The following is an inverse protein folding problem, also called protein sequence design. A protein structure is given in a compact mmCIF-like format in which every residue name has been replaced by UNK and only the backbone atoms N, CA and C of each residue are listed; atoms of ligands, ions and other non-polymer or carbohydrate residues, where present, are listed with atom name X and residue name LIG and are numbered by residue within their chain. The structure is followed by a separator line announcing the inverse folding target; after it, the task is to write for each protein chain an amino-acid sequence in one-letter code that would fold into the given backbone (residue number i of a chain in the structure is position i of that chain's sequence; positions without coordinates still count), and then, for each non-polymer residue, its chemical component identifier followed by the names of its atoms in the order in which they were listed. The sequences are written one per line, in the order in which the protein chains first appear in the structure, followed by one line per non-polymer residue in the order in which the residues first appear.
data_IF_250530226615
#
_entry.id   IF_250530226615
#
_cell.length_a   1.000
_cell.length_b   1.000
_cell.length_c   1.000
_cell.angle_alpha   90.00
_cell.angle_beta   90.00
_cell.angle_gamma   90.00
#
_symmetry.space_group_name_H-M   'P 1'
#
loop_
_entity.id
_entity.type
_entity.pdbx_description
1 polymer ?
#
# COMPACT_ATOMS: atom_id res chain seq x y z
N UNK A 1 -8.29 9.20 44.66
CA UNK A 1 -8.35 8.95 43.04
C UNK A 1 -9.89 9.88 43.10
N UNK A 2 -10.10 10.64 42.10
CA UNK A 2 -10.96 11.32 41.99
C UNK A 2 -12.63 10.38 41.06
N UNK A 3 -13.59 10.05 42.20
CA UNK A 3 -14.49 9.26 42.11
C UNK A 3 -15.46 9.60 41.17
N UNK A 4 -16.35 8.53 40.12
CA UNK A 4 -17.52 9.08 39.23
C UNK A 4 -18.20 10.33 40.11
N UNK A 5 -18.64 9.59 41.25
CA UNK A 5 -19.68 10.63 42.34
C UNK A 5 -18.92 12.00 42.65
N UNK A 6 -17.45 12.25 42.67
CA UNK A 6 -17.20 13.21 43.60
C UNK A 6 -16.85 14.79 41.66
N UNK A 7 -16.82 13.57 40.62
CA UNK A 7 -16.68 14.30 39.26
C UNK A 7 -18.55 14.76 39.48
N UNK A 8 -19.67 14.20 39.40
CA UNK A 8 -20.46 14.33 39.21
C UNK A 8 -20.98 15.58 40.08
N UNK A 9 -20.35 15.47 41.39
CA UNK A 9 -20.88 16.63 42.72
C UNK A 9 -20.29 18.08 41.69
N UNK A 10 -19.27 17.92 41.30
CA UNK A 10 -18.26 19.41 40.75
C UNK A 10 -19.22 19.73 39.57
N UNK A 11 -19.60 19.14 38.70
CA UNK A 11 -20.46 19.33 37.32
C UNK A 11 -21.84 19.65 37.69
N UNK A 12 -22.03 19.17 39.08
CA UNK A 12 -23.52 20.30 39.36
C UNK A 12 -23.37 21.19 40.05
N UNK A 13 -22.39 21.66 40.05
CA UNK A 13 -22.23 23.81 40.40
C UNK A 13 -22.14 24.56 39.57
N UNK A 14 -22.28 23.76 38.34
CA UNK A 14 -22.22 24.47 37.08
C UNK A 14 -23.66 25.09 36.68
N UNK A 15 -24.03 25.79 36.40
CA UNK A 15 -25.10 26.21 35.91
C UNK A 15 -25.70 26.42 34.21
N UNK A 16 -26.37 25.72 33.80
CA UNK A 16 -26.75 25.83 32.91
C UNK A 16 -27.47 27.64 32.29
N UNK A 17 -27.05 28.24 31.14
CA UNK A 17 -27.31 30.04 31.11
C UNK A 17 -28.66 29.83 30.99
N UNK A 18 -29.15 29.16 29.72
CA UNK A 18 -30.60 28.55 29.32
C UNK A 18 -31.61 28.43 30.62
N UNK A 19 -31.39 27.24 31.08
CA UNK A 19 -32.44 26.77 32.03
C UNK A 19 -32.47 27.07 33.59
N UNK A 20 -31.24 27.75 33.78
CA UNK A 20 -31.12 28.26 35.37
C UNK A 20 -30.87 27.02 35.87
N UNK A 21 -30.54 25.84 35.49
CA UNK A 21 -30.33 24.64 36.25
C UNK A 21 -28.88 23.89 36.37
N UNK A 22 -28.13 23.22 36.93
CA UNK A 22 -27.36 22.63 36.88
C UNK A 22 -27.06 22.22 35.21
N UNK A 23 -25.87 21.56 34.72
CA UNK A 23 -25.57 20.93 33.65
C UNK A 23 -25.75 19.31 33.49
N UNK A 24 -25.95 19.18 34.83
CA UNK A 24 -26.26 17.37 35.07
C UNK A 24 -27.54 17.29 35.31
N UNK A 25 -28.45 17.86 35.78
CA UNK A 25 -29.57 18.33 36.06
C UNK A 25 -30.40 18.60 34.92
N UNK A 26 -30.02 19.57 33.65
CA UNK A 26 -30.57 20.11 32.59
C UNK A 26 -30.22 18.93 31.79
N UNK A 27 -29.61 17.69 32.06
CA UNK A 27 -29.28 16.74 30.98
C UNK A 27 -28.12 16.74 29.64
N UNK A 28 -27.57 18.17 30.20
CA UNK A 28 -26.50 18.42 29.26
C UNK A 28 -25.59 17.46 29.26
N UNK A 29 -24.66 17.13 30.59
CA UNK A 29 -23.90 15.99 30.59
C UNK A 29 -24.06 14.60 30.63
N UNK A 30 -23.67 14.29 29.42
CA UNK A 30 -23.61 13.08 28.66
C UNK A 30 -22.53 11.96 28.94
N UNK A 31 -22.12 11.03 29.14
CA UNK A 31 -21.33 9.75 28.78
C UNK A 31 -20.02 10.52 29.95
N UNK A 32 -20.21 10.57 30.79
CA UNK A 32 -19.32 10.57 32.03
C UNK A 32 -18.58 9.32 32.09
N UNK A 33 -16.96 9.32 32.29
CA UNK A 33 -16.46 8.37 32.18
C UNK A 33 -15.40 8.42 33.29
N UNK A 34 -15.16 8.07 33.77
CA UNK A 34 -13.83 8.67 35.14
C UNK A 34 -12.94 6.88 35.47
N UNK A 35 -11.63 7.22 34.64
CA UNK A 35 -10.72 6.15 34.59
C UNK A 35 -9.28 6.89 34.88
N UNK A 36 -8.77 6.24 35.43
CA UNK A 36 -6.95 6.23 35.62
C UNK A 36 -6.60 7.72 35.87
N UNK A 37 -7.45 8.57 36.29
CA UNK A 37 -7.03 10.35 36.74
C UNK A 37 -7.65 10.36 35.51
N UNK A 38 -8.09 10.32 34.23
CA UNK A 38 -8.89 10.98 33.49
C UNK A 38 -10.18 10.90 33.11
N UNK A 39 -10.74 11.99 33.30
CA UNK A 39 -12.04 12.25 33.19
C UNK A 39 -12.81 12.79 31.59
N UNK A 40 -13.72 12.08 31.30
CA UNK A 40 -14.23 12.25 29.92
C UNK A 40 -15.79 12.51 29.96
N UNK A 41 -16.23 13.57 29.22
CA UNK A 41 -17.73 13.75 29.40
C UNK A 41 -18.43 14.37 28.36
N UNK A 42 -19.41 14.13 27.51
CA UNK A 42 -20.20 15.12 26.36
C UNK A 42 -21.18 16.13 26.90
N UNK A 43 -21.33 17.69 26.37
CA UNK A 43 -22.63 17.95 26.40
C UNK A 43 -23.23 18.43 25.24
N UNK A 44 -24.17 17.40 25.61
CA UNK A 44 -25.05 17.72 24.57
C UNK A 44 -26.05 19.42 24.41
N UNK A 45 -25.55 20.09 23.41
CA UNK A 45 -26.38 20.88 23.24
C UNK A 45 -27.14 21.78 22.11
N UNK A 46 -27.50 22.32 22.07
CA UNK A 46 -27.92 22.98 20.57
C UNK A 46 -27.13 23.34 19.96
N UNK A 47 -26.73 23.24 18.58
CA UNK A 47 -25.87 24.04 18.00
C UNK A 47 -25.77 25.31 18.02
N UNK A 48 -27.29 26.05 17.94
CA UNK A 48 -27.03 27.40 17.97
C UNK A 48 -26.57 28.26 18.82
N UNK A 49 -26.31 27.03 19.97
CA UNK A 49 -25.66 27.69 21.04
C UNK A 49 -24.29 27.68 21.45
N UNK A 50 -23.93 26.88 20.90
CA UNK A 50 -22.24 26.38 20.23
C UNK A 50 -21.27 27.71 21.42
N UNK A 51 -21.31 28.78 20.89
CA UNK A 51 -20.61 30.07 21.39
C UNK A 51 -21.11 30.14 22.74
N UNK A 52 -22.58 30.31 22.87
CA UNK A 52 -22.56 30.63 24.48
C UNK A 52 -22.28 29.73 25.54
N UNK A 53 -22.39 28.30 25.06
CA UNK A 53 -21.73 26.88 25.66
C UNK A 53 -20.23 26.87 26.06
N UNK A 54 -19.53 27.46 25.27
CA UNK A 54 -18.32 27.85 25.51
C UNK A 54 -17.31 27.97 27.08
N UNK A 55 -18.26 28.80 27.41
CA UNK A 55 -17.85 29.44 28.72
C UNK A 55 -17.80 28.45 29.73
N UNK A 56 -18.98 27.73 29.77
CA UNK A 56 -20.12 26.33 30.51
C UNK A 56 -18.91 25.18 30.77
N UNK A 57 -18.39 25.14 29.33
CA UNK A 57 -17.35 23.91 28.47
C UNK A 57 -16.69 24.11 29.24
N UNK A 58 -15.36 25.35 29.24
CA UNK A 58 -14.53 25.56 30.03
C UNK A 58 -14.26 25.66 31.84
N UNK A 59 -15.65 25.98 32.33
CA UNK A 59 -15.67 26.01 33.46
C UNK A 59 -15.52 24.95 34.44
N UNK A 60 -16.22 23.54 33.19
CA UNK A 60 -16.83 22.31 33.54
C UNK A 60 -15.29 22.01 33.40
N UNK A 61 -14.19 21.97 32.74
CA UNK A 61 -12.82 21.30 32.06
C UNK A 61 -12.02 21.99 33.72
N UNK A 62 -12.23 23.20 33.84
CA UNK A 62 -11.08 23.52 35.24
C UNK A 62 -11.85 23.26 36.37
N UNK A 63 -13.18 22.83 36.72
CA UNK A 63 -13.41 22.63 38.46
C UNK A 63 -13.06 21.08 38.08
N UNK A 64 -13.19 20.05 37.12
CA UNK A 64 -12.58 18.73 37.55
C UNK A 64 -11.03 18.74 37.58
N UNK A 65 -10.56 19.73 36.61
CA UNK A 65 -8.86 19.59 36.68
C UNK A 65 -8.83 19.58 37.65
N UNK A 66 -9.39 20.76 39.02
CA UNK A 66 -9.09 20.86 40.34
C UNK A 66 -9.15 19.84 40.72
N UNK A 67 -9.79 18.58 40.41
CA UNK A 67 -9.88 17.46 41.86
C UNK A 67 -9.13 16.89 41.90
N UNK A 68 -8.72 15.82 43.50
CA UNK A 68 -7.77 15.30 43.88
C UNK A 68 -7.51 14.00 42.95
N UNK A 69 -6.32 13.55 42.29
CA UNK A 69 -6.37 12.93 41.57
C UNK A 69 -6.66 12.66 39.91
N UNK A 70 -7.07 13.68 39.23
CA UNK A 70 -7.25 14.10 38.07
C UNK A 70 -6.05 14.55 37.01
N UNK A 71 -5.72 14.05 36.27
CA UNK A 71 -4.44 14.22 35.32
C UNK A 71 -4.70 14.64 34.46
N UNK A 72 -5.93 14.56 34.22
CA UNK A 72 -6.72 14.97 32.43
C UNK A 72 -8.07 15.11 32.34
N UNK A 73 -8.63 15.79 31.37
CA UNK A 73 -9.91 16.43 31.33
C UNK A 73 -10.02 16.57 29.87
N UNK A 74 -11.10 15.76 29.27
CA UNK A 74 -12.32 16.26 28.07
C UNK A 74 -13.41 16.17 28.29
N UNK A 75 -13.69 17.79 27.54
CA UNK A 75 -15.20 17.69 27.48
C UNK A 75 -15.58 18.30 26.25
N UNK A 76 -16.27 17.38 25.54
CA UNK A 76 -16.77 17.09 24.07
C UNK A 76 -17.98 17.94 24.01
N UNK A 77 -18.77 19.18 23.10
CA UNK A 77 -19.37 19.58 23.10
C UNK A 77 -20.00 18.96 21.47
N UNK A 78 -21.37 18.81 21.89
CA UNK A 78 -21.79 17.97 20.81
C UNK A 78 -23.66 18.63 20.04
N UNK A 79 -23.40 19.14 19.01
CA UNK A 79 -25.13 19.56 18.92
C UNK A 79 -26.00 17.96 18.18
N UNK A 80 -27.52 18.58 19.33
CA UNK A 80 -28.38 17.17 19.15
C UNK A 80 -28.44 16.79 17.84
N UNK A 81 -27.90 15.28 17.67
CA UNK A 81 -28.25 14.06 16.55
C UNK A 81 -29.14 13.41 17.38
N UNK A 82 -30.00 12.29 17.02
CA UNK A 82 -30.24 11.90 17.47
C UNK A 82 -29.75 10.35 17.36
N UNK A 83 -28.40 10.43 17.28
CA UNK A 83 -27.60 9.08 17.76
C UNK A 83 -27.19 9.14 18.88
N UNK A 84 -27.25 7.84 19.69
CA UNK A 84 -26.70 7.33 20.70
C UNK A 84 -25.08 8.40 20.91
N UNK A 85 -24.65 8.87 22.48
CA UNK A 85 -24.00 8.95 22.65
C UNK A 85 -22.27 8.15 22.13
N UNK A 86 -21.43 8.67 21.52
CA UNK A 86 -20.44 7.84 20.70
C UNK A 86 -20.06 7.29 22.23
N UNK A 87 -19.44 5.99 22.40
CA UNK A 87 -18.78 5.34 23.63
C UNK A 87 -17.23 5.41 23.91
N UNK A 88 -17.65 6.41 25.07
CA UNK A 88 -16.15 6.94 24.91
C UNK A 88 -14.91 5.95 25.74
N UNK A 89 -15.44 4.66 26.17
CA UNK A 89 -14.50 3.56 26.74
C UNK A 89 -13.28 4.13 24.94
N UNK A 90 -12.38 3.96 26.06
CA UNK A 90 -11.05 3.71 25.21
C UNK A 90 -11.32 2.77 24.33
N UNK A 91 -11.46 2.64 22.63
CA UNK A 91 -11.35 1.94 21.86
C UNK A 91 -9.83 1.72 22.07
N UNK A 92 -9.93 0.48 22.67
CA UNK A 92 -8.56 -0.19 22.24
C UNK A 92 -7.50 0.28 21.18
N UNK A 93 -6.55 0.91 21.36
CA UNK A 93 -5.69 0.84 20.39
C UNK A 93 -6.26 0.14 19.51
N UNK A 94 -6.35 -0.18 17.77
CA UNK A 94 -6.19 -0.90 16.96
C UNK A 94 -5.49 -1.71 17.19
N UNK A 95 -5.41 -2.71 17.76
CA UNK A 95 -3.84 -4.08 18.09
C UNK A 95 -3.39 -3.77 16.99
N UNK A 96 -2.47 -3.82 16.56
CA UNK A 96 -2.08 -3.49 15.26
C UNK A 96 -2.23 -4.67 14.36
N UNK A 97 -3.12 -4.73 13.57
CA UNK A 97 -3.58 -5.39 12.60
C UNK A 97 -2.46 -6.25 11.95
N UNK A 98 -2.47 -7.69 12.30
CA UNK A 98 -0.86 -8.17 11.25
C UNK A 98 -1.01 -8.26 9.62
N UNK A 99 -0.46 -9.02 8.78
CA UNK A 99 -0.64 -8.34 7.27
C UNK A 99 -2.06 -8.99 7.39
N UNK A 100 -2.57 -7.96 6.37
CA UNK A 100 -3.96 -7.86 6.11
C UNK A 100 -4.06 -8.83 4.57
N UNK A 101 -5.01 -9.76 4.07
CA UNK A 101 -5.29 -10.24 2.47
C UNK A 101 -5.96 -8.94 2.14
N UNK A 102 -5.48 -8.91 0.72
CA UNK A 102 -6.42 -7.86 0.09
C UNK A 102 -7.80 -8.78 -0.54
N UNK A 103 -8.90 -8.09 -0.78
CA UNK A 103 -10.27 -8.62 -1.20
C UNK A 103 -10.18 -9.17 -2.60
N UNK A 104 -10.54 -10.73 -2.81
CA UNK A 104 -10.52 -11.06 -3.84
C UNK A 104 -9.34 -11.57 -4.86
N UNK A 105 -8.00 -11.01 -3.97
CA UNK A 105 -6.17 -11.30 -4.43
C UNK A 105 -6.23 -13.47 -3.28
N UNK A 106 -5.95 -13.79 -4.84
CA UNK A 106 -5.54 -15.10 -3.94
C UNK A 106 -3.80 -15.29 -3.45
N UNK A 107 -2.93 -14.53 -4.26
CA UNK A 107 -1.87 -14.22 -3.86
C UNK A 107 -1.17 -12.83 -4.40
N UNK A 108 -0.51 -12.15 -3.49
CA UNK A 108 0.75 -11.26 -3.74
C UNK A 108 1.86 -11.17 -3.84
N UNK A 109 2.25 -10.93 -5.05
CA UNK A 109 4.28 -11.04 -5.47
C UNK A 109 4.64 -9.75 -5.29
N UNK A 110 5.35 -9.50 -5.07
CA UNK A 110 6.09 -8.44 -5.07
C UNK A 110 7.13 -8.32 -5.92
N UNK A 111 7.19 -7.46 -6.94
CA UNK A 111 8.55 -7.40 -7.83
C UNK A 111 9.62 -6.48 -7.70
N UNK A 112 10.72 -6.79 -7.17
CA UNK A 112 11.48 -5.42 -6.22
C UNK A 112 13.26 -5.36 -7.05
N UNK A 113 14.02 -4.41 -6.80
CA UNK A 113 15.24 -4.42 -7.15
C UNK A 113 15.99 -3.64 -6.42
N UNK A 114 17.46 -3.90 -6.28
CA UNK A 114 18.39 -2.77 -5.55
C UNK A 114 18.32 -1.91 -5.68
N UNK A 115 18.38 -1.57 -7.25
CA UNK A 115 18.78 -0.21 -7.57
C UNK A 115 17.90 0.26 -8.93
N UNK A 116 17.46 1.28 -9.18
CA UNK A 116 17.21 1.67 -10.45
C UNK A 116 17.93 1.16 -11.86
N UNK A 117 17.48 1.05 -12.85
CA UNK A 117 17.55 0.75 -14.32
C UNK A 117 17.69 -0.43 -14.20
N UNK A 118 17.24 -1.19 -13.40
CA UNK A 118 17.49 -3.21 -14.10
C UNK A 118 16.36 -3.85 -14.80
N UNK A 119 15.64 -2.74 -15.36
CA UNK A 119 14.60 -3.35 -16.30
C UNK A 119 13.22 -3.56 -15.28
N UNK A 120 13.19 -3.43 -14.13
CA UNK A 120 12.31 -4.38 -12.92
C UNK A 120 10.41 -4.25 -13.83
N UNK A 121 10.36 -2.94 -14.00
CA UNK A 121 8.70 -2.51 -14.62
C UNK A 121 8.76 -2.99 -15.46
N UNK A 122 9.80 -3.38 -16.51
CA UNK A 122 9.32 -4.16 -18.27
C UNK A 122 9.63 -5.71 -17.67
N UNK A 123 9.92 -6.16 -16.92
CA UNK A 123 9.86 -7.66 -16.66
C UNK A 123 8.55 -7.90 -15.69
N UNK A 124 8.31 -6.60 -14.85
CA UNK A 124 6.90 -6.67 -14.51
C UNK A 124 5.83 -6.79 -15.57
N UNK A 125 5.68 -6.05 -15.57
CA UNK A 125 4.55 -5.94 -17.29
C UNK A 125 4.57 -7.12 -18.34
N UNK A 126 5.97 -7.37 -18.79
CA UNK A 126 5.93 -8.62 -19.61
C UNK A 126 5.73 -10.07 -18.73
N UNK A 127 5.73 -10.05 -17.26
CA UNK A 127 5.70 -11.30 -16.36
C UNK A 127 3.88 -11.24 -16.26
N UNK A 128 3.38 -10.11 -16.25
CA UNK A 128 1.76 -9.93 -16.15
C UNK A 128 1.25 -10.70 -17.41
N UNK A 129 1.77 -10.03 -18.52
CA UNK A 129 1.21 -10.54 -19.17
C UNK A 129 1.61 -11.93 -19.68
N UNK A 130 2.41 -12.33 -19.36
CA UNK A 130 2.68 -13.99 -19.64
C UNK A 130 1.96 -15.02 -19.09
N UNK A 131 1.86 -14.57 -17.63
CA UNK A 131 0.94 -15.09 -16.90
C UNK A 131 -0.27 -15.39 -17.49
N UNK A 132 -0.86 -14.03 -17.74
CA UNK A 132 -2.67 -13.93 -18.14
C UNK A 132 -2.49 -15.00 -19.72
N UNK A 133 -1.50 -14.79 -20.54
CA UNK A 133 -1.42 -16.05 -21.41
C UNK A 133 -1.16 -17.44 -21.12
N UNK A 134 -0.98 -17.82 -20.17
CA UNK A 134 -0.85 -18.86 -19.02
C UNK A 134 -2.35 -19.56 -18.43
N UNK A 135 -3.15 -18.42 -18.77
CA UNK A 135 -4.88 -18.27 -18.37
C UNK A 135 -4.97 -17.95 -16.82
N UNK A 136 -3.90 -17.16 -16.39
CA UNK A 136 -4.06 -16.95 -14.73
C UNK A 136 -5.05 -15.42 -15.33
N UNK A 137 -5.78 -15.15 -13.83
CA UNK A 137 -6.43 -13.88 -13.75
C UNK A 137 -5.45 -13.35 -12.98
N UNK A 138 -4.71 -11.99 -13.82
CA UNK A 138 -3.56 -11.21 -13.23
C UNK A 138 -4.19 -9.86 -12.97
N UNK A 139 -3.79 -9.48 -12.01
CA UNK A 139 -3.39 -8.21 -10.88
C UNK A 139 -2.23 -7.33 -11.41
N UNK A 140 -1.70 -5.85 -11.98
CA UNK A 140 -0.52 -5.24 -11.92
C UNK A 140 -0.77 -4.01 -11.02
N UNK A 141 -0.20 -4.18 -10.27
CA UNK A 141 0.12 -2.91 -9.37
C UNK A 141 1.11 -1.90 -9.52
N UNK A 142 1.22 -0.86 -10.22
CA UNK A 142 2.26 0.19 -9.96
C UNK A 142 2.67 0.83 -9.05
N UNK A 143 3.44 0.86 -7.69
CA UNK A 143 3.71 1.21 -6.83
C UNK A 143 5.29 2.14 -6.59
N UNK A 144 5.53 1.99 -7.91
CA UNK A 144 6.67 2.80 -8.02
C UNK A 144 5.87 4.70 -8.84
N UNK A 145 6.40 5.32 -8.02
CA UNK A 145 5.71 6.90 -7.96
C UNK A 145 6.51 7.75 -8.57
N UNK A 146 7.46 7.72 -8.65
CA UNK A 146 8.65 8.25 -8.98
C UNK A 146 8.72 8.48 -10.78
N UNK A 147 8.40 6.98 -10.97
CA UNK A 147 8.66 6.65 -12.53
C UNK A 147 7.64 5.68 -13.03
N UNK A 148 6.18 6.16 -12.51
CA UNK A 148 5.46 5.08 -13.16
C UNK A 148 5.59 5.11 -14.36
N UNK A 149 5.72 4.06 -15.02
CA UNK A 149 5.70 2.83 -16.01
C UNK A 149 5.06 1.85 -16.78
N UNK A 150 4.35 1.20 -16.23
CA UNK A 150 3.00 0.55 -16.39
C UNK A 150 1.83 0.81 -17.08
N UNK A 151 1.36 2.03 -16.96
CA UNK A 151 0.12 2.49 -17.51
C UNK A 151 0.96 2.27 -19.01
N UNK A 152 1.77 3.34 -19.26
CA UNK A 152 2.42 3.58 -20.54
C UNK A 152 2.79 1.69 -21.27
N UNK A 153 3.54 1.10 -20.59
CA UNK A 153 4.33 -0.33 -21.30
C UNK A 153 2.43 -1.09 -21.63
N UNK A 154 1.60 -1.27 -20.86
CA UNK A 154 0.39 -1.49 -21.42
C UNK A 154 -0.24 -0.79 -22.12
N UNK A 155 -0.19 0.07 -22.75
CA UNK A 155 -1.11 1.25 -23.31
C UNK A 155 -2.17 1.67 -22.95
N UNK A 156 -2.12 1.74 -21.55
CA UNK A 156 -3.53 2.44 -20.96
C UNK A 156 -3.13 3.69 -20.29
N UNK A 157 -3.93 4.69 -20.90
CA UNK A 157 -4.40 6.22 -20.52
C UNK A 157 -5.72 6.29 -19.85
N UNK A 158 -5.67 7.81 -19.21
CA UNK A 158 -7.05 8.36 -18.77
C UNK A 158 -7.00 8.54 -17.28
N UNK A 159 -7.48 8.69 -16.46
CA UNK A 159 -8.14 8.05 -14.95
C UNK A 159 -9.20 7.21 -15.00
N UNK A 160 -8.55 6.36 -13.72
CA UNK A 160 -9.79 5.45 -12.88
C UNK A 160 -10.72 5.93 -12.25
N UNK A 161 -11.84 5.71 -13.09
CA UNK A 161 -13.44 6.29 -12.27
C UNK A 161 -13.39 5.53 -11.07
N UNK A 162 -14.06 6.54 -10.47
CA UNK A 162 -14.53 5.90 -8.98
C UNK A 162 -15.79 6.46 -8.63
N UNK A 163 -17.13 6.05 -9.24
CA UNK A 163 -18.16 6.20 -9.32
C UNK A 163 -18.89 6.75 -8.03
N UNK A 164 -18.31 6.23 -7.11
CA UNK A 164 -18.95 6.11 -5.61
C UNK A 164 -17.81 7.18 -4.77
N UNK A 165 -16.95 7.30 -5.30
CA UNK A 165 -15.83 8.43 -4.74
C UNK A 165 -14.82 7.51 -3.25
N UNK A 166 -15.53 6.17 -3.32
CA UNK A 166 -14.63 4.73 -2.07
C UNK A 166 -14.05 3.97 -3.29
N UNK A 167 -14.84 3.35 -4.36
CA UNK A 167 -14.20 2.04 -4.75
C UNK A 167 -13.40 2.77 -6.22
N UNK A 168 -12.19 2.18 -6.44
CA UNK A 168 -11.46 2.78 -7.78
C UNK A 168 -11.71 1.46 -8.42
N UNK A 169 -12.18 1.80 -9.83
CA UNK A 169 -12.24 1.03 -10.71
C UNK A 169 -10.88 0.74 -11.54
N UNK A 170 -10.21 -0.38 -11.57
CA UNK A 170 -9.18 -0.26 -12.44
C UNK A 170 -9.00 -0.22 -14.04
N UNK A 171 -7.87 0.01 -14.54
CA UNK A 171 -8.10 -0.12 -15.40
C UNK A 171 -7.60 -1.68 -16.25
N UNK A 172 -7.82 -2.02 -17.85
CA UNK A 172 -7.87 -3.19 -18.12
C UNK A 172 -6.84 -3.19 -19.34
N UNK A 173 -6.08 -4.08 -19.67
CA UNK A 173 -5.36 -4.05 -21.24
C UNK A 173 -4.78 -5.58 -21.21
N UNK A 174 -4.22 -5.97 -22.49
CA UNK A 174 -3.70 -7.40 -22.47
C UNK A 174 -4.10 -8.71 -21.85
N UNK A 175 -5.33 -9.03 -21.17
CA UNK A 175 -5.88 -9.44 -20.26
C UNK A 175 -5.15 -9.38 -18.69
N UNK A 176 -4.56 -8.07 -18.25
CA UNK A 176 -4.24 -7.98 -17.16
C UNK A 176 -5.20 -6.75 -16.57
N UNK A 177 -5.59 -6.72 -15.29
CA UNK A 177 -6.06 -5.94 -14.23
C UNK A 177 -5.13 -5.24 -13.58
N UNK A 178 -4.83 -3.53 -14.22
CA UNK A 178 -3.92 -2.81 -13.55
C UNK A 178 -4.25 -1.65 -12.99
N UNK A 179 -3.79 -0.63 -12.04
CA UNK A 179 -3.76 0.26 -11.51
C UNK A 179 -2.23 0.74 -11.26
N UNK A 180 -2.11 1.88 -10.92
CA UNK A 180 -0.53 2.57 -10.87
C UNK A 180 -1.23 4.01 -9.80
N UNK A 181 -0.56 4.55 -9.10
CA UNK A 181 -0.52 5.43 -8.27
C UNK A 181 -0.55 6.56 -9.45
N UNK A 182 0.78 6.67 -10.20
CA UNK A 182 0.67 7.55 -11.01
C UNK A 182 -0.68 8.39 -12.23
N UNK A 183 -1.49 7.05 -12.45
CA UNK A 183 -2.75 7.21 -12.85
C UNK A 183 -3.66 8.46 -11.89
N UNK A 184 -3.99 8.31 -10.85
CA UNK A 184 -4.49 9.32 -9.90
C UNK A 184 -4.05 10.91 -9.63
N UNK A 185 -2.73 11.48 -10.28
CA UNK A 185 -1.90 12.45 -10.44
C UNK A 185 -2.66 13.02 -11.36
N UNK A 186 -2.74 14.42 -11.42
CA UNK A 186 -2.80 15.49 -12.69
C UNK A 186 -1.43 15.57 -13.59
N UNK A 187 -1.24 15.47 -14.58
CA UNK A 187 -0.13 15.13 -15.76
C UNK A 187 0.13 16.76 -15.43
N UNK A 188 -0.50 17.70 -15.30
CA UNK A 188 -0.02 19.26 -15.22
C UNK A 188 0.11 19.75 -13.58
N UNK A 189 0.23 18.50 -12.66
CA UNK A 189 0.72 18.89 -11.26
C UNK A 189 1.99 18.45 -10.68
N UNK A 190 2.60 19.01 -10.42
CA UNK A 190 4.13 18.72 -9.63
C UNK A 190 3.50 17.83 -8.29
N UNK A 191 3.36 16.81 -7.78
CA UNK A 191 2.59 16.30 -6.42
C UNK A 191 4.31 16.13 -5.83
N UNK A 192 4.25 16.85 -4.98
CA UNK A 192 5.39 16.49 -4.00
C UNK A 192 4.94 15.15 -2.82
N UNK A 193 5.75 13.54 -3.04
CA UNK A 193 5.10 12.91 -2.27
C UNK A 193 6.35 12.75 -1.44
N UNK A 194 5.33 12.80 -0.35
CA UNK A 194 6.01 12.44 1.10
C UNK A 194 5.43 11.13 1.73
N UNK A 195 6.03 10.52 2.39
CA UNK A 195 6.22 8.87 2.86
C UNK A 195 4.74 8.60 3.57
N UNK A 196 4.36 9.65 4.28
CA UNK A 196 3.02 9.08 4.49
C UNK A 196 1.81 9.01 3.49
N UNK A 197 1.96 9.87 2.44
CA UNK A 197 1.38 10.21 1.36
C UNK A 197 1.33 9.00 0.73
N UNK A 198 2.67 8.51 0.47
CA UNK A 198 2.81 7.22 -0.44
C UNK A 198 2.29 5.97 0.38
N UNK A 199 2.42 5.82 1.51
CA UNK A 199 1.75 4.79 2.61
C UNK A 199 0.20 5.21 2.40
N UNK A 200 -0.40 5.73 2.46
CA UNK A 200 -1.84 6.15 2.16
C UNK A 200 -2.19 5.80 0.66
N UNK A 201 -1.51 6.44 -0.20
CA UNK A 201 -1.89 6.03 -1.45
C UNK A 201 -2.17 4.43 -2.04
N UNK A 202 -0.60 3.56 -1.34
CA UNK A 202 -0.86 2.35 -1.30
C UNK A 202 -1.85 1.36 -1.03
N UNK A 203 -2.01 1.51 0.44
CA UNK A 203 -3.06 1.94 1.12
C UNK A 203 -4.61 1.33 0.54
N UNK A 204 -4.60 2.51 -0.73
CA UNK A 204 -5.81 2.53 -1.24
C UNK A 204 -5.63 1.99 -2.22
N UNK A 205 -4.85 1.64 -3.06
CA UNK A 205 -4.74 1.11 -4.18
C UNK A 205 -4.85 -0.48 -3.92
N UNK A 206 -4.32 -0.97 -2.67
CA UNK A 206 -4.37 -2.16 -1.74
C UNK A 206 -6.19 -2.74 -1.65
N UNK A 207 -6.49 -1.72 -0.82
CA UNK A 207 -8.27 -1.68 -0.14
C UNK A 207 -9.62 -1.36 -1.24
N UNK A 208 -9.25 -0.25 -1.77
CA UNK A 208 -10.02 0.50 -2.65
C UNK A 208 -10.66 0.39 -4.05
N UNK A 209 -9.14 -0.65 -4.53
CA UNK A 209 -9.56 -0.92 -5.73
C UNK A 209 -9.92 -1.98 -6.33
N UNK A 210 -11.07 -2.32 -6.81
CA UNK A 210 -12.31 -3.18 -7.47
C UNK A 210 -10.91 -4.19 -8.19
N UNK A 211 -10.20 -4.83 -8.14
CA UNK A 211 -9.15 -5.82 -8.81
C UNK A 211 -10.21 -6.74 -9.24
N UNK A 212 -11.43 -7.22 -8.32
CA UNK A 212 -12.08 -8.77 -8.65
C UNK A 212 -11.51 -9.96 -8.20
N UNK A 213 -11.87 -10.70 -9.07
CA UNK A 213 -11.15 -12.68 -8.14
C UNK A 213 -9.68 -12.06 -8.97
N UNK A 214 -8.70 -12.21 -8.37
CA UNK A 214 -7.25 -12.30 -9.18
C UNK A 214 -6.52 -13.97 -8.57
N UNK A 215 -6.02 -14.25 -9.41
CA UNK A 215 -5.54 -15.71 -8.78
C UNK A 215 -3.70 -15.09 -8.57
N UNK A 216 -3.59 -13.76 -9.05
CA UNK A 216 -1.83 -13.77 -8.71
C UNK A 216 -2.01 -11.74 -8.60
N UNK A 217 -1.70 -11.01 -7.93
CA UNK A 217 -1.68 -9.42 -7.74
C UNK A 217 0.25 -9.40 -7.96
N UNK A 218 0.43 -8.95 -8.89
CA UNK A 218 1.72 -8.38 -8.96
C UNK A 218 1.96 -6.89 -8.72
N UNK A 219 3.19 -6.56 -7.90
CA UNK A 219 3.36 -5.63 -7.58
C UNK A 219 4.72 -4.84 -7.42
N UNK A 220 4.60 -4.18 -8.55
CA UNK A 220 6.01 -3.32 -9.19
C UNK A 220 6.18 -2.37 -8.14
N UNK A 221 7.36 -2.58 -7.44
CA UNK A 221 7.78 -1.22 -6.34
C UNK A 221 8.83 -0.77 -6.60
N UNK A 222 8.81 0.41 -5.88
CA UNK A 222 10.15 1.19 -6.55
C UNK A 222 11.71 0.26 -6.06
N UNK A 223 12.60 0.89 -6.75
CA UNK A 223 13.99 0.30 -6.80
C UNK A 223 14.59 0.62 -5.08
N UNK A 224 15.16 0.00 -4.67
CA UNK A 224 16.02 -0.19 -2.71
C UNK A 224 15.01 -0.67 -2.25
N UNK A 225 14.85 -0.22 -0.96
CA UNK A 225 14.38 -0.97 0.14
C UNK A 225 13.62 0.69 1.05
N UNK A 226 12.81 0.83 0.42
CA UNK A 226 12.19 2.45 1.27
C UNK A 226 10.33 1.85 1.94
N UNK A 227 9.99 2.98 2.20
CA UNK A 227 9.15 2.95 3.10
C UNK A 227 7.78 1.85 2.34
N UNK A 228 7.42 2.60 0.65
CA UNK A 228 6.89 1.35 0.04
C UNK A 228 6.89 -0.13 0.48
N UNK A 229 7.92 -0.61 0.32
CA UNK A 229 7.96 -2.01 0.22
C UNK A 229 8.29 -2.23 1.86
N UNK A 230 8.53 -1.75 2.83
CA UNK A 230 8.21 -1.80 4.37
C UNK A 230 6.97 -1.74 4.56
N UNK A 231 5.84 -0.81 4.16
CA UNK A 231 4.81 -0.56 4.30
C UNK A 231 3.48 -1.93 3.54
N UNK A 232 4.04 -2.03 2.43
CA UNK A 232 3.33 -3.47 1.90
C UNK A 232 3.63 -4.74 2.56
N UNK A 233 4.98 -4.76 3.16
CA UNK A 233 5.38 -6.38 3.90
C UNK A 233 4.38 -6.00 4.96
N UNK A 234 4.27 -4.91 5.92
CA UNK A 234 3.50 -4.54 6.94
C UNK A 234 2.85 -5.12 7.45
N UNK A 235 1.93 -4.50 6.17
CA UNK A 235 0.60 -4.41 6.53
C UNK A 235 -0.41 -4.83 5.32
N UNK A 236 0.46 -5.85 4.28
CA UNK A 236 0.06 -6.77 3.86
C UNK A 236 0.22 -8.09 3.76
N UNK A 237 -0.23 -8.93 4.13
CA UNK A 237 0.59 -10.87 3.83
C UNK A 237 0.41 -10.98 2.30
N UNK A 238 2.30 -11.01 2.10
CA UNK A 238 2.93 -11.35 0.81
C UNK A 238 3.19 -12.86 0.48
N UNK A 239 2.43 -13.27 -0.40
CA UNK A 239 3.29 -14.92 -0.65
C UNK A 239 4.93 -15.18 -1.04
N UNK A 240 4.86 -14.21 -1.56
CA UNK A 240 6.63 -14.09 -2.02
C UNK A 240 7.08 -12.54 -2.37
N UNK A 241 8.37 -12.67 -3.17
CA UNK A 241 9.16 -11.70 -3.62
C UNK A 241 10.17 -12.43 -5.00
N UNK A 242 9.72 -12.03 -6.29
CA UNK A 242 10.37 -11.72 -7.47
C UNK A 242 11.95 -10.57 -7.43
N UNK A 243 13.25 -10.80 -7.49
CA UNK A 243 14.22 -9.94 -7.18
C UNK A 243 14.50 -9.66 -8.51
N UNK A 244 14.56 -8.67 -9.38
CA UNK A 244 14.82 -8.45 -10.74
C UNK A 244 16.46 -7.70 -10.34
N UNK A 245 17.76 -8.10 -11.18
CA UNK A 245 18.68 -7.59 -10.85
C UNK A 245 19.39 -7.83 -12.74
N UNK A 246 20.30 -7.18 -12.73
CA UNK A 246 21.20 -7.41 -13.91
C UNK A 246 23.03 -8.10 -13.48
N UNK A 247 23.35 -9.06 -14.57
CA UNK A 247 24.41 -9.29 -13.88
C UNK A 247 25.99 -8.03 -13.32
N UNK A 248 26.02 -6.95 -13.48
CA UNK A 248 26.52 -6.52 -12.74
C UNK A 248 26.17 -5.90 -11.47
N UNK A 249 25.09 -6.31 -11.22
CA UNK A 249 24.57 -5.54 -9.82
C UNK A 249 24.70 -6.13 -8.46
N UNK A 250 24.71 -7.95 -9.24
CA UNK A 250 24.40 -8.75 -8.28
C UNK A 250 25.71 -8.93 -7.14
N UNK A 251 27.27 -8.38 -7.68
CA UNK A 251 28.14 -8.51 -6.74
C UNK A 251 27.95 -6.79 -6.04
N UNK A 252 27.09 -6.20 -6.00
CA UNK A 252 27.08 -5.10 -5.36
C UNK A 252 26.36 -5.28 -4.03
N UNK A 253 26.00 -4.95 -3.19
CA UNK A 253 25.88 -4.75 -1.96
C UNK A 253 24.12 -4.29 -1.88
N UNK A 254 22.97 -3.60 -3.07
CA UNK A 254 21.97 -3.67 -3.39
C UNK A 254 20.98 -4.40 -3.62
N UNK A 255 21.33 -5.35 -4.42
CA UNK A 255 20.25 -6.74 -4.65
C UNK A 255 20.32 -7.81 -3.06
N UNK A 256 21.12 -7.82 -2.12
CA UNK A 256 21.71 -7.74 -1.14
C UNK A 256 20.44 -7.46 0.00
N UNK A 257 20.49 -6.36 0.03
CA UNK A 257 19.53 -5.12 0.77
C UNK A 257 18.30 -5.35 0.52
N UNK A 258 18.24 -5.68 -0.94
CA UNK A 258 17.20 -5.80 -1.08
C UNK A 258 16.10 -7.41 -0.51
N UNK A 259 16.48 -8.33 -0.89
CA UNK A 259 16.24 -9.26 -0.43
C UNK A 259 16.38 -9.69 1.21
N UNK A 260 17.53 -9.23 1.82
CA UNK A 260 17.35 -8.99 3.46
C UNK A 260 16.22 -8.61 4.18
N UNK A 261 15.93 -7.76 3.50
CA UNK A 261 14.70 -6.75 3.82
C UNK A 261 13.20 -7.69 3.40
N UNK A 262 13.20 -8.34 3.06
CA UNK A 262 11.78 -9.08 2.56
C UNK A 262 12.25 -10.34 3.40
N UNK A 263 13.52 -10.69 3.54
CA UNK A 263 13.79 -12.15 4.78
C UNK A 263 13.57 -11.68 5.90
N UNK A 264 13.67 -10.12 6.85
CA UNK A 264 13.41 -9.74 8.32
C UNK A 264 12.21 -9.83 7.72
N UNK A 265 11.31 -9.23 7.32
CA UNK A 265 9.95 -9.26 7.36
C UNK A 265 9.16 -10.70 6.98
N UNK A 266 9.93 -11.27 6.91
CA UNK A 266 9.66 -13.10 6.53
C UNK A 266 8.59 -13.35 5.39
N UNK A 267 8.97 -12.32 4.56
CA UNK A 267 8.02 -12.11 2.86
C UNK A 267 9.37 -13.60 2.41
N UNK A 268 8.83 -14.60 1.90
CA UNK A 268 9.95 -15.50 0.70
C UNK A 268 10.42 -15.54 -0.56
N UNK A 269 11.13 -15.71 -0.67
CA UNK A 269 11.65 -14.78 -2.00
C UNK A 269 11.73 -16.41 -2.72
N UNK A 270 11.09 -16.10 -3.83
CA UNK A 270 10.12 -16.89 -5.25
C UNK A 270 11.48 -17.26 -5.88
N UNK A 271 12.06 -16.03 -6.32
CA UNK A 271 13.51 -16.52 -7.04
C UNK A 271 13.89 -14.85 -7.41
N UNK A 272 15.12 -15.05 -8.49
CA UNK A 272 15.91 -13.94 -9.16
C UNK A 272 15.89 -14.16 -11.04
N UNK A 273 15.59 -13.13 -11.23
CA UNK A 273 15.61 -12.85 -12.75
C UNK A 273 16.88 -11.89 -12.52
N UNK A 274 17.64 -12.60 -14.17
CA UNK A 274 18.55 -11.91 -14.34
C UNK A 274 17.92 -11.23 -15.92
N UNK A 275 18.14 -9.56 -15.35
CA UNK A 275 17.91 -9.23 -16.82
C UNK A 275 18.78 -8.64 -17.65
N UNK A 276 18.71 -8.12 -18.68
CA UNK A 276 19.51 -8.37 -19.37
C UNK A 276 21.04 -8.84 -19.64
N UNK A 277 20.87 -10.04 -19.55
CA UNK A 277 21.78 -11.46 -19.53
C UNK A 277 22.82 -11.06 -20.62
N UNK A 278 22.37 -11.02 -21.64
CA UNK A 278 22.80 -11.46 -22.67
C UNK A 278 22.33 -10.00 -24.27
N UNK A 279 23.14 -9.83 -24.96
CA UNK A 279 23.05 -8.66 -26.38
C UNK A 279 22.73 -10.08 -27.49
N UNK A 280 21.97 -10.05 -27.75
CA UNK A 280 21.83 -10.88 -29.40
C UNK A 280 21.42 -9.80 -30.84
N UNK A 281 22.97 -9.67 -31.22
CA UNK A 281 22.90 -8.91 -32.23
C UNK A 281 21.94 -9.22 -33.46
N UNK A 282 21.01 -7.78 -33.67
CA UNK A 282 19.57 -8.56 -34.69
C UNK A 282 19.98 -8.59 -36.48
N UNK A 283 21.48 -8.00 -36.31
CA UNK A 283 21.83 -8.40 -37.92
C UNK A 283 22.56 -9.77 -38.41
N UNK A 284 23.12 -10.36 -37.21
CA UNK A 284 23.83 -11.43 -37.37
C UNK A 284 23.54 -12.80 -36.41
N UNK A 285 22.91 -12.75 -35.30
CA UNK A 285 22.82 -13.26 -34.22
C UNK A 285 23.90 -13.65 -33.18
N UNK A 286 24.61 -13.15 -33.38
CA UNK A 286 25.99 -13.31 -32.38
C UNK A 286 25.36 -12.53 -30.85
N UNK A 287 25.80 -13.79 -29.76
CA UNK A 287 25.50 -13.56 -28.78
C UNK A 287 26.36 -13.27 -27.71
N UNK A 288 26.67 -12.05 -27.45
CA UNK A 288 27.50 -11.42 -26.17
C UNK A 288 26.82 -10.93 -24.65
N UNK A 289 28.03 -11.75 -23.63
CA UNK A 289 27.46 -10.68 -22.48
C UNK A 289 27.92 -9.44 -22.25
N UNK A 290 27.38 -8.07 -22.85
CA UNK A 290 27.62 -7.09 -22.44
C UNK A 290 28.09 -6.17 -21.08
N UNK A 291 26.96 -7.18 -20.61
CA UNK A 291 27.15 -6.67 -18.95
C UNK A 291 28.23 -7.89 -18.17
N UNK A 292 28.95 -8.68 -18.69
CA UNK A 292 28.90 -9.68 -18.00
C UNK A 292 28.33 -11.01 -17.73
N UNK A 293 28.62 -11.81 -17.23
CA UNK A 293 27.86 -13.00 -17.11
C UNK A 293 27.17 -14.17 -15.79
N UNK A 294 26.48 -14.88 -15.50
CA UNK A 294 26.36 -15.69 -14.00
C UNK A 294 26.43 -14.57 -12.80
N UNK A 295 26.57 -13.98 -13.09
CA UNK A 295 26.60 -13.02 -11.70
C UNK A 295 24.94 -13.33 -10.80
N UNK A 296 23.79 -13.51 -11.40
CA UNK A 296 22.97 -14.01 -10.53
C UNK A 296 22.20 -14.72 -10.33
N UNK A 297 22.84 -15.34 -11.27
CA UNK A 297 23.01 -17.56 -11.10
C UNK A 297 24.18 -17.39 -9.83
N UNK A 298 24.94 -17.30 -9.72
CA UNK A 298 26.27 -17.71 -8.58
C UNK A 298 25.51 -16.99 -7.02
N UNK A 299 24.84 -16.26 -7.59
CA UNK A 299 24.49 -15.30 -5.99
C UNK A 299 22.92 -15.66 -5.49
N UNK A 300 22.05 -16.35 -5.91
CA UNK A 300 20.70 -17.02 -6.22
C UNK A 300 21.03 -18.19 -5.28
N UNK A 301 22.48 -19.07 -6.15
CA UNK A 301 23.03 -20.46 -5.25
C UNK A 301 23.07 -20.15 -4.08
N UNK A 302 24.26 -18.92 -3.43
CA UNK A 302 24.50 -17.79 -1.87
C UNK A 302 23.75 -18.05 -1.12
N UNK A 303 22.73 -17.54 -1.97
CA UNK A 303 21.38 -17.03 -0.96
C UNK A 303 20.44 -18.28 -0.73
N UNK A 304 20.39 -19.33 -1.51
CA UNK A 304 19.77 -20.60 -1.43
C UNK A 304 18.08 -20.27 -2.27
N UNK A 305 18.33 -19.42 -3.10
CA UNK A 305 17.04 -19.15 -3.83
C UNK A 305 16.95 -18.96 -5.48
N UNK A 306 15.93 -19.68 -6.06
CA UNK A 306 16.45 -19.81 -7.57
C UNK A 306 16.34 -18.75 -8.24
N UNK A 307 17.22 -18.98 -9.47
CA UNK A 307 17.26 -18.42 -10.78
C UNK A 307 15.69 -18.91 -11.39
N UNK A 308 15.10 -18.21 -11.80
CA UNK A 308 13.60 -17.81 -12.64
C UNK A 308 13.86 -17.86 -13.76
N UNK A 309 15.07 -17.03 -14.13
CA UNK A 309 15.19 -17.00 -15.65
C UNK A 309 16.30 -16.01 -16.01
N UNK A 310 16.76 -15.98 -17.09
CA UNK A 310 17.77 -14.63 -17.85
C UNK A 310 16.81 -14.07 -18.78
N UNK A 311 17.06 -12.85 -19.24
CA UNK A 311 15.97 -12.03 -19.96
C UNK A 311 17.52 -10.99 -20.86
N UNK A 312 17.04 -11.77 -21.94
CA UNK A 312 18.79 -10.48 -23.08
C UNK A 312 18.23 -9.20 -23.10
N UNK A 313 19.37 -8.37 -23.33
CA UNK A 313 19.55 -7.08 -23.49
C UNK A 313 18.22 -7.11 -25.26
N UNK A 314 17.52 -6.98 -25.43
CA UNK A 314 17.10 -6.67 -26.78
C UNK A 314 16.27 -5.46 -27.16
N UNK A 315 16.44 -5.03 -28.63
CA UNK A 315 15.73 -3.88 -29.31
C UNK A 315 14.20 -3.86 -29.06
N UNK A 316 13.80 -5.47 -29.37
CA UNK A 316 12.45 -5.78 -29.68
C UNK A 316 11.31 -5.48 -28.15
N UNK A 317 12.48 -5.75 -27.00
CA UNK A 317 11.58 -6.02 -25.57
C UNK A 317 11.79 -4.17 -25.36
N UNK A 318 12.35 -3.26 -25.80
CA UNK A 318 12.01 -1.87 -25.48
C UNK A 318 11.86 -1.31 -26.52
N UNK A 319 11.51 -1.54 -27.78
CA UNK A 319 10.09 -1.13 -28.19
C UNK A 319 9.08 -1.38 -28.33
N UNK A 320 8.64 -2.87 -28.04
CA UNK A 320 7.30 -3.24 -27.55
C UNK A 320 7.07 -2.58 -26.19
N UNK A 321 7.95 -2.34 -24.98
CA UNK A 321 7.69 -1.37 -23.76
C UNK A 321 7.30 -0.69 -24.10
N UNK A 322 7.96 0.82 -25.11
CA UNK A 322 7.76 1.61 -25.67
C UNK A 322 5.94 2.07 -26.30
N UNK A 323 6.19 1.21 -26.90
CA UNK A 323 5.13 1.01 -27.78
C UNK A 323 3.45 0.45 -26.73
N UNK A 324 3.41 0.34 -25.49
CA UNK A 324 1.94 -0.24 -24.64
C UNK A 324 1.65 -1.66 -24.99
N UNK A 325 2.75 -2.64 -25.90
CA UNK A 325 2.15 -3.54 -25.88
C UNK A 325 3.46 -4.66 -25.57
N UNK A 326 3.48 -5.41 -24.69
CA UNK A 326 4.45 -5.87 -23.86
C UNK A 326 5.34 -7.14 -24.78
N UNK A 327 6.09 -7.58 -25.37
CA UNK A 327 7.01 -8.31 -26.17
C UNK A 327 6.09 -9.75 -26.00
N UNK A 328 5.46 -10.20 -25.26
CA UNK A 328 4.97 -11.26 -24.83
C UNK A 328 3.68 -11.41 -25.26
N UNK A 329 2.77 -10.18 -25.94
CA UNK A 329 2.15 -9.47 -26.63
C UNK A 329 2.43 -9.73 -27.85
N UNK A 330 2.61 -8.55 -27.91
CA UNK A 330 3.21 -8.26 -29.75
C UNK A 330 4.06 -8.82 -30.19
N UNK A 331 5.08 -9.65 -29.65
CA UNK A 331 6.05 -10.89 -30.53
C UNK A 331 5.61 -12.29 -29.80
N UNK A 332 4.70 -13.01 -29.45
CA UNK A 332 4.70 -14.05 -28.77
C UNK A 332 5.43 -15.41 -28.85
N UNK A 333 6.10 -15.29 -30.35
CA UNK A 333 6.49 -16.54 -30.82
C UNK A 333 8.32 -16.77 -30.96
N UNK A 334 8.63 -15.01 -30.71
CA UNK A 334 9.65 -14.79 -30.32
C UNK A 334 10.49 -15.33 -29.32
N UNK A 335 12.63 -15.72 -29.63
CA UNK A 335 12.75 -16.35 -28.36
C UNK A 335 12.60 -15.23 -27.45
N UNK A 336 12.78 -13.93 -27.24
CA UNK A 336 12.29 -12.71 -25.69
C UNK A 336 11.07 -12.97 -25.42
N UNK A 337 10.05 -13.70 -26.38
CA UNK A 337 8.91 -13.42 -25.33
C UNK A 337 8.94 -14.89 -24.62
N UNK A 338 9.33 -16.00 -25.19
CA UNK A 338 9.80 -17.41 -24.35
C UNK A 338 10.02 -17.21 -23.36
N UNK A 339 11.35 -15.99 -23.02
CA UNK A 339 12.14 -16.00 -21.95
C UNK A 339 11.04 -15.25 -20.72
N UNK A 340 10.28 -15.03 -21.14
CA UNK A 340 9.00 -14.32 -19.78
C UNK A 340 8.17 -15.51 -19.83
N UNK A 341 7.70 -16.23 -20.98
CA UNK A 341 6.78 -17.34 -20.63
C UNK A 341 7.21 -18.54 -20.00
N UNK A 342 8.23 -18.82 -20.15
CA UNK A 342 9.43 -19.91 -19.07
C UNK A 342 9.03 -19.53 -17.55
N UNK A 343 9.60 -18.56 -17.61
CA UNK A 343 9.35 -17.75 -15.96
C UNK A 343 7.79 -17.69 -15.30
N UNK A 344 6.95 -17.36 -16.21
CA UNK A 344 5.38 -17.21 -16.29
C UNK A 344 5.02 -18.75 -15.71
N UNK A 345 5.43 -20.18 -16.59
CA UNK A 345 5.08 -21.39 -16.66
C UNK A 345 5.84 -22.06 -15.47
N UNK A 346 7.22 -21.42 -15.24
CA UNK A 346 7.39 -22.44 -14.08
C UNK A 346 7.14 -21.45 -12.36
N UNK A 347 6.81 -20.14 -12.34
CA UNK A 347 5.64 -19.88 -11.10
C UNK A 347 3.95 -20.63 -11.25
N UNK A 348 3.83 -20.72 -12.36
CA UNK A 348 2.51 -21.53 -12.68
C UNK A 348 2.58 -23.20 -12.16
N UNK A 349 3.40 -23.57 -12.33
CA UNK A 349 3.91 -25.20 -12.11
C UNK A 349 4.21 -25.27 -10.72
N UNK A 350 4.83 -24.36 -9.84
CA UNK A 350 5.50 -24.23 -8.96
C UNK A 350 4.67 -23.58 -7.84
N UNK A 351 3.16 -23.51 -8.21
CA UNK A 351 1.15 -22.97 -7.09
C UNK A 351 2.31 -21.74 -6.68
N UNK A 352 2.94 -20.84 -7.54
CA UNK A 352 3.34 -19.51 -6.89
C UNK A 352 2.36 -18.39 -7.47
N UNK A 353 1.85 -18.69 -8.68
CA UNK A 353 1.33 -18.18 -9.47
C UNK A 353 -0.17 -18.39 -10.43
#
# INVERSE_FOLDING_TARGET
MATREAVLAALKTITDPASGQDIVSAGITRALTVDQGTVRFVMEIDGARAEAMEPVRAEAEAKIRALDGVQSVSAMMTAHAAKAPPDLKPQRKAEPQGPQSVPGVDRIVAVASGKGGVGKSTVSANLACALAAEGRRVGLLDADVYGPSQPRMLGVSGRPASPDGKTILPMRNHGVTMMSIGLMTNEDQAVVWRGPMLMGALQQMMNQVQWGALDVLLVDLPPGTGDVQLTLTQKFALDGAIIVSTPQDVALLDARKGIDMFVQMKTPILGMIENMSTHICSNCGHEEHVFGHGGVTAEAAKLGVPLLGEIPLHLDIRMAADGGAPIVVSKPDSAQAQAFRSVARALVDGGQA
#
